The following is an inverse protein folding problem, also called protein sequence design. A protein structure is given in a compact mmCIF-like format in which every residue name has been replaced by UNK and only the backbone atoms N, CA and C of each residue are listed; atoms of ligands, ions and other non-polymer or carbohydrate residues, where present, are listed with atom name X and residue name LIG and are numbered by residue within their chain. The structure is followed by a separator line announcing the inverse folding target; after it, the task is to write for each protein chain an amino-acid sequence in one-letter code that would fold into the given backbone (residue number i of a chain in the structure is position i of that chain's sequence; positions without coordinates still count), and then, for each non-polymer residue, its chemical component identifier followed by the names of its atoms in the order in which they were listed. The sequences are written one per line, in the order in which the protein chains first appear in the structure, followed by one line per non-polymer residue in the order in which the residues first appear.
data_IF_641247748575
#
_entry.id   IF_641247748575
#
_cell.length_a   1.000
_cell.length_b   1.000
_cell.length_c   1.000
_cell.angle_alpha   90.00
_cell.angle_beta   90.00
_cell.angle_gamma   90.00
#
_symmetry.space_group_name_H-M   'P 1'
#
loop_
_entity.id
_entity.type
_entity.pdbx_description
1 polymer ?
#
# COMPACT_ATOMS: atom_id res chain seq x y z
N UNK A 1 10.07 19.75 -11.02
CA UNK A 1 9.05 18.24 -11.00
C UNK A 1 10.00 17.31 -10.27
N UNK A 2 9.61 16.55 -9.06
CA UNK A 2 9.95 15.50 -9.25
C UNK A 2 9.33 13.98 -10.09
N UNK A 3 10.37 13.50 -10.43
CA UNK A 3 9.79 12.54 -11.35
C UNK A 3 9.18 11.73 -11.06
N UNK A 4 7.80 11.00 -10.70
CA UNK A 4 7.06 9.77 -10.30
C UNK A 4 7.45 8.41 -11.23
N UNK A 5 8.33 8.11 -10.12
CA UNK A 5 8.85 6.74 -11.29
C UNK A 5 8.02 5.80 -12.10
N UNK A 6 8.05 5.41 -13.13
CA UNK A 6 7.25 4.42 -13.53
C UNK A 6 6.88 3.25 -13.13
N UNK A 7 7.58 3.05 -12.07
CA UNK A 7 7.33 1.96 -11.08
C UNK A 7 6.20 2.33 -10.10
N UNK A 8 5.87 3.29 -9.56
CA UNK A 8 4.78 3.75 -8.60
C UNK A 8 3.41 3.72 -9.67
N UNK A 9 3.87 4.05 -10.75
CA UNK A 9 2.27 3.91 -11.78
C UNK A 9 1.59 1.87 -11.96
N UNK A 10 2.96 1.64 -11.90
CA UNK A 10 2.78 0.05 -11.85
C UNK A 10 2.48 -0.67 -10.40
N UNK A 11 3.07 -0.14 -8.95
CA UNK A 11 2.67 -0.30 -8.04
C UNK A 11 0.81 -0.50 -8.08
N UNK A 12 0.53 1.02 -8.60
CA UNK A 12 -0.74 1.27 -8.49
C UNK A 12 -1.89 0.59 -9.57
N UNK A 13 -1.66 0.09 -10.60
CA UNK A 13 -2.01 -0.63 -11.61
C UNK A 13 -2.57 -2.34 -10.73
N UNK A 14 -1.09 -2.51 -10.11
CA UNK A 14 -1.40 -3.64 -9.33
C UNK A 14 -2.16 -3.58 -8.15
N UNK A 15 -2.46 -2.84 -7.53
CA UNK A 15 -3.09 -2.63 -5.97
C UNK A 15 -4.19 -2.86 -6.55
N UNK A 16 -4.92 -1.86 -7.86
CA UNK A 16 -6.01 -1.90 -8.40
C UNK A 16 -6.79 -3.40 -8.85
N UNK A 17 -5.94 -4.17 -9.43
CA UNK A 17 -5.79 -5.14 -9.62
C UNK A 17 -6.40 -6.42 -8.97
N UNK A 18 -5.86 -6.19 -7.56
CA UNK A 18 -5.41 -7.02 -6.71
C UNK A 18 -6.28 -6.66 -5.09
N UNK A 19 -6.99 -5.40 -5.47
CA UNK A 19 -7.38 -4.69 -4.30
C UNK A 19 -8.49 -5.77 -3.63
N UNK A 20 -8.88 -6.34 -4.45
CA UNK A 20 -10.32 -7.35 -3.27
C UNK A 20 -9.36 -8.39 -2.79
N UNK A 21 -8.75 -8.88 -3.07
CA UNK A 21 -7.90 -9.87 -2.35
C UNK A 21 -7.01 -9.00 -1.29
N UNK A 22 -6.24 -8.16 -1.65
CA UNK A 22 -5.32 -7.58 -0.59
C UNK A 22 -6.44 -6.58 0.68
N UNK A 23 -7.75 -5.94 0.26
CA UNK A 23 -8.90 -6.20 1.54
C UNK A 23 -9.37 -7.29 2.82
N UNK A 24 -9.42 -7.85 1.92
CA UNK A 24 -9.79 -9.50 2.24
C UNK A 24 -8.71 -10.21 3.20
N UNK A 25 -7.63 -9.58 3.31
CA UNK A 25 -6.31 -10.63 3.94
C UNK A 25 -5.87 -9.27 4.72
N UNK A 26 -6.13 -7.82 4.62
CA UNK A 26 -5.62 -7.07 5.38
C UNK A 26 -6.94 -5.88 5.77
N UNK A 27 -8.31 -6.22 5.97
CA UNK A 27 -9.11 -5.59 6.34
C UNK A 27 -8.70 -3.90 7.47
N UNK A 28 -9.42 -3.41 7.08
CA UNK A 28 -8.84 -2.12 8.17
C UNK A 28 -7.78 -1.51 8.42
N UNK A 29 -6.64 -2.17 7.26
CA UNK A 29 -5.47 -1.91 7.30
C UNK A 29 -4.94 -1.05 6.35
N UNK A 30 -3.25 0.20 6.85
CA UNK A 30 -2.53 0.35 5.79
C UNK A 30 -1.20 -0.64 5.50
N UNK A 31 -1.76 -0.61 4.23
CA UNK A 31 -1.06 -1.35 3.79
C UNK A 31 0.35 -0.86 2.40
N UNK A 32 1.41 -0.48 2.90
CA UNK A 32 3.00 -0.05 1.93
C UNK A 32 2.90 -1.44 1.15
N UNK A 33 3.16 -0.62 -0.36
CA UNK A 33 3.48 -1.64 -1.52
C UNK A 33 4.51 -0.94 -2.87
N UNK A 34 4.83 -2.25 -2.61
CA UNK A 34 6.89 -1.51 -3.21
C UNK A 34 7.09 -2.53 -4.33
N UNK A 35 7.38 -2.73 -5.44
CA UNK A 35 7.62 -3.39 -6.47
C UNK A 35 6.19 -4.55 -6.50
N UNK A 36 5.07 -4.01 -6.95
CA UNK A 36 4.18 -5.34 -6.46
C UNK A 36 4.00 -6.18 -5.69
N UNK A 37 5.02 -5.74 -4.05
CA UNK A 37 4.54 -6.59 -3.32
C UNK A 37 4.07 -5.86 -2.11
N UNK A 38 3.76 -6.37 -0.96
CA UNK A 38 3.21 -5.74 0.36
C UNK A 38 4.54 -6.01 1.03
N UNK A 39 5.16 -4.99 1.62
CA UNK A 39 6.88 -4.50 2.02
C UNK A 39 5.96 -4.51 3.91
N UNK A 40 4.63 -4.00 3.84
CA UNK A 40 4.35 -3.73 5.70
C UNK A 40 2.76 -3.73 5.57
N UNK A 41 1.82 -3.85 6.64
CA UNK A 41 0.88 -4.33 6.64
C UNK A 41 0.64 -3.49 8.17
N UNK A 42 -0.22 -2.99 8.59
CA UNK A 42 -0.35 -2.62 9.95
C UNK A 42 -1.56 -1.50 10.32
N UNK A 43 -2.53 -1.37 10.85
CA UNK A 43 -3.67 -0.86 11.71
C UNK A 43 -3.23 1.01 11.83
N UNK A 44 -1.47 1.07 12.33
CA UNK A 44 -1.08 2.09 11.98
C UNK A 44 -0.20 2.80 10.67
N UNK A 45 -0.83 3.95 10.34
CA UNK A 45 -0.34 4.62 9.12
C UNK A 45 1.23 4.68 9.66
N UNK A 46 1.73 5.16 11.13
CA UNK A 46 3.24 5.78 11.18
C UNK A 46 3.96 4.35 11.45
N UNK A 47 3.55 3.25 11.93
CA UNK A 47 4.51 2.21 11.82
C UNK A 47 4.45 1.22 10.73
N UNK A 48 3.31 1.82 9.53
CA UNK A 48 3.74 1.44 8.16
C UNK A 48 4.70 1.70 7.42
N UNK A 49 4.81 3.08 7.67
CA UNK A 49 5.67 4.48 7.27
C UNK A 49 6.97 4.00 7.43
N UNK A 50 7.66 3.64 9.31
CA UNK A 50 8.47 3.57 10.03
C UNK A 50 9.43 1.92 8.91
N UNK A 51 8.11 0.91 8.75
CA UNK A 51 8.85 -0.36 8.15
C UNK A 51 9.01 -0.53 6.87
N UNK A 52 8.06 0.55 6.57
CA UNK A 52 8.75 0.80 4.98
C UNK A 52 9.80 1.80 4.64
N UNK A 53 10.30 2.64 5.13
CA UNK A 53 11.28 3.43 5.25
C UNK A 53 12.44 2.65 6.03
N UNK A 54 12.05 1.98 6.64
CA UNK A 54 13.47 0.59 7.03
C UNK A 54 13.92 -0.51 6.38
N UNK A 55 12.77 -0.71 5.55
CA UNK A 55 13.10 -1.82 4.45
C UNK A 55 13.18 -1.18 3.02
N UNK A 56 13.01 0.11 2.78
CA UNK A 56 12.98 0.61 1.19
C UNK A 56 13.89 2.02 1.69
N UNK A 57 15.20 1.92 1.16
CA UNK A 57 15.33 3.57 1.16
C UNK A 57 15.10 4.08 0.23
N UNK A 58 14.70 3.73 -0.96
CA UNK A 58 13.71 4.49 -2.34
C UNK A 58 12.71 5.11 -2.29
N UNK A 59 12.30 6.30 -2.41
CA UNK A 59 10.98 6.94 -2.86
C UNK A 59 10.43 7.31 -3.68
N UNK A 60 9.03 6.95 -3.96
CA UNK A 60 8.71 6.79 -3.51
C UNK A 60 7.78 5.72 -2.91
N UNK A 61 7.23 5.17 -1.84
CA UNK A 61 6.57 3.98 -1.61
C UNK A 61 4.38 4.31 -1.84
N UNK A 62 4.05 2.91 -2.52
CA UNK A 62 2.99 3.71 -1.82
C UNK A 62 2.09 2.87 -1.51
N UNK A 63 1.87 3.75 -0.43
CA UNK A 63 0.49 3.30 0.75
C UNK A 63 -0.55 3.45 0.69
N UNK A 64 -1.74 2.89 1.00
CA UNK A 64 -3.13 2.35 0.89
C UNK A 64 -3.73 1.78 1.90
N UNK A 65 -4.70 2.79 2.33
CA UNK A 65 -5.75 1.91 2.92
C UNK A 65 -6.46 1.65 2.65
N UNK A 66 -6.79 -0.03 3.36
CA UNK A 66 -7.30 -0.87 2.59
C UNK A 66 -8.87 -0.73 3.87
N UNK A 67 -9.83 0.36 3.44
CA UNK A 67 -11.25 0.30 4.28
C UNK A 67 -11.79 -1.25 3.95
N UNK A 68 -11.88 -1.85 4.71
CA UNK A 68 -12.98 -2.83 4.79
C UNK A 68 -14.56 -3.06 3.93
N UNK A 69 -14.79 -1.43 4.05
CA UNK A 69 -16.52 -1.29 3.88
C UNK A 69 -17.37 -1.88 4.45
N UNK A 70 -17.63 -1.18 5.85
CA UNK A 70 -18.86 -1.16 6.16
C UNK A 70 -20.01 -1.04 5.17
N UNK A 71 -20.23 -1.54 4.18
CA UNK A 71 -21.13 -1.55 3.19
C UNK A 71 -22.46 -1.13 4.16
N UNK A 72 -23.04 -0.20 4.38
CA UNK A 72 -24.76 0.18 4.74
C UNK A 72 -25.18 0.71 3.41
N UNK A 73 -25.71 -1.01 2.84
CA UNK A 73 -26.83 -1.06 1.73
C UNK A 73 -27.85 -0.28 2.51
#
# INVERSE_FOLDING_TARGET
MKKIPKRFWEDVEWVRKYCSELTAKYPDQWVAIFNKQVIAADEDLGKVEDIAKAKIHEEPIHVIFLDSGLYVY
#
